data_IF_012466736566
#
_entry.id   IF_012466736566
#
_cell.length_a   1.000
_cell.length_b   1.000
_cell.length_c   1.000
_cell.angle_alpha   90.00
_cell.angle_beta   90.00
_cell.angle_gamma   90.00
#
_symmetry.space_group_name_H-M   'P 1'
#
loop_
_entity.id
_entity.type
_entity.pdbx_description
1 polymer ?
#
# COMPACT_ATOMS: atom_id res chain seq x y z
N UNK A 1 -17.73 -8.27 15.78
CA UNK A 1 -16.67 -7.43 15.02
C UNK A 1 -15.38 -8.21 14.57
N UNK A 2 -14.85 -8.48 14.12
CA UNK A 2 -13.32 -9.21 13.75
C UNK A 2 -12.00 -8.11 13.49
N UNK A 3 -11.15 -8.49 14.07
CA UNK A 3 -10.22 -7.62 13.58
C UNK A 3 -9.45 -6.54 12.69
N UNK A 4 -10.09 -7.20 11.56
CA UNK A 4 -10.41 -6.79 9.77
C UNK A 4 -11.20 -5.63 10.27
N UNK A 5 -12.18 -5.53 10.43
CA UNK A 5 -13.35 -4.70 10.90
C UNK A 5 -13.12 -3.40 11.87
N UNK A 6 -12.64 -3.73 12.95
CA UNK A 6 -11.80 -2.61 14.21
C UNK A 6 -10.43 -2.19 13.52
N UNK A 7 -9.56 -2.62 12.54
CA UNK A 7 -8.71 -2.01 12.11
C UNK A 7 -9.06 -0.91 11.09
N UNK A 8 -10.16 -1.09 9.88
CA UNK A 8 -10.67 -0.26 8.91
C UNK A 8 -11.06 0.70 9.81
N UNK A 9 -11.77 0.44 11.20
CA UNK A 9 -12.45 1.94 11.70
C UNK A 9 -11.68 3.10 12.45
N UNK A 10 -10.33 1.98 12.80
CA UNK A 10 -9.21 2.79 13.46
C UNK A 10 -8.50 3.31 12.24
N UNK A 11 -8.16 2.98 11.25
CA UNK A 11 -7.42 3.49 10.18
C UNK A 11 -8.24 4.63 9.03
N UNK A 12 -9.87 4.94 9.50
CA UNK A 12 -10.31 5.31 8.33
C UNK A 12 -11.98 5.85 9.43
N UNK A 13 -11.71 6.56 9.99
CA UNK A 13 -12.60 6.86 10.85
C UNK A 13 -13.66 7.96 10.18
N UNK A 14 -13.44 8.34 9.05
CA UNK A 14 -14.18 9.75 8.37
C UNK A 14 -15.29 8.75 7.25
N UNK A 15 -14.86 7.38 7.13
CA UNK A 15 -15.51 6.38 6.49
C UNK A 15 -17.08 6.12 6.95
N UNK A 16 -16.92 6.47 8.73
CA UNK A 16 -17.99 6.23 9.29
C UNK A 16 -18.79 7.56 9.98
N UNK A 17 -19.12 8.26 9.64
CA UNK A 17 -20.25 9.04 9.71
C UNK A 17 -21.35 9.15 10.68
N UNK A 18 -20.88 7.85 11.59
CA UNK A 18 -22.00 8.01 13.06
C UNK A 18 -22.78 8.85 13.41
N UNK A 19 -22.57 10.23 13.61
CA UNK A 19 -23.36 11.27 13.75
C UNK A 19 -24.43 11.29 12.72
N UNK A 20 -24.50 11.08 11.34
CA UNK A 20 -25.20 11.42 10.54
C UNK A 20 -26.78 10.75 10.80
N UNK A 21 -27.71 11.17 10.30
CA UNK A 21 -28.85 10.86 10.35
C UNK A 21 -29.36 9.29 9.51
N UNK A 22 -28.98 9.35 8.20
CA UNK A 22 -28.88 8.20 7.46
C UNK A 22 -27.71 7.08 7.86
N UNK A 23 -26.79 6.96 8.47
CA UNK A 23 -25.59 6.10 8.88
C UNK A 23 -26.63 4.83 9.64
N UNK A 24 -26.22 4.24 8.92
CA UNK A 24 -27.39 2.68 9.39
C UNK A 24 -26.34 1.49 9.57
N UNK A 25 -26.69 0.33 10.25
CA UNK A 25 -25.81 -1.25 10.04
C UNK A 25 -25.35 -1.41 8.20
N UNK A 26 -26.04 -1.41 7.87
CA UNK A 26 -25.94 -2.11 6.48
C UNK A 26 -24.86 -0.96 5.52
N UNK A 27 -24.96 0.27 6.11
CA UNK A 27 -23.27 1.60 4.99
C UNK A 27 -22.62 0.86 5.76
N UNK A 28 -22.43 0.60 6.97
CA UNK A 28 -20.83 0.29 8.12
C UNK A 28 -20.31 -1.20 7.42
N UNK A 29 -21.61 -2.20 7.11
CA UNK A 29 -20.79 -3.50 6.65
C UNK A 29 -20.90 -3.35 5.09
N UNK A 30 -21.01 -2.72 4.48
CA UNK A 30 -20.92 -1.81 2.91
C UNK A 30 -19.81 -1.31 2.80
N UNK A 31 -19.33 0.02 3.56
CA UNK A 31 -17.91 0.34 3.62
C UNK A 31 -16.70 -0.64 4.49
N UNK A 32 -16.80 -1.55 5.31
CA UNK A 32 -15.96 -2.63 5.67
C UNK A 32 -16.00 -2.93 4.12
N UNK A 33 -16.90 -4.02 3.44
CA UNK A 33 -16.47 -4.73 2.84
C UNK A 33 -15.36 -3.79 1.47
N UNK A 34 -15.75 -2.90 1.34
CA UNK A 34 -15.00 -1.80 0.21
C UNK A 34 -13.45 -1.56 0.67
N UNK A 35 -13.52 -1.43 1.81
CA UNK A 35 -11.67 -1.39 2.68
C UNK A 35 -11.54 -2.44 2.56
N UNK A 36 -12.10 -3.88 2.58
CA UNK A 36 -11.40 -4.85 2.70
C UNK A 36 -11.61 -5.39 1.15
N UNK A 37 -11.68 -5.35 0.21
CA UNK A 37 -11.84 -5.22 -0.94
C UNK A 37 -10.45 -4.78 -1.82
N UNK A 38 -10.35 -3.45 -1.48
CA UNK A 38 -9.59 -2.55 -1.77
C UNK A 38 -8.10 -3.23 -1.41
N UNK A 39 -7.81 -3.19 -0.21
CA UNK A 39 -6.60 -3.87 0.66
C UNK A 39 -6.16 -5.02 -0.11
N UNK A 40 -6.99 -6.11 -0.37
CA UNK A 40 -6.61 -7.42 -1.09
C UNK A 40 -6.36 -6.96 -2.48
N UNK A 41 -6.76 -6.32 -2.60
CA UNK A 41 -6.35 -5.64 -4.56
C UNK A 41 -4.19 -5.90 -4.30
N UNK A 42 -3.68 -4.70 -3.03
CA UNK A 42 -2.84 -5.12 -2.83
C UNK A 42 -2.28 -5.78 -2.65
N UNK A 43 -3.16 -6.69 -1.88
CA UNK A 43 -1.86 -8.12 -0.95
C UNK A 43 -1.59 -9.70 -1.44
N UNK A 44 -3.57 -9.88 -2.35
CA UNK A 44 -3.18 -10.94 -2.88
C UNK A 44 -3.20 -11.10 -4.73
N UNK A 45 -2.91 -9.98 -5.00
CA UNK A 45 -2.65 -9.94 -6.60
C UNK A 45 -2.19 -10.57 -7.12
N UNK A 46 -1.54 -11.80 -6.74
CA UNK A 46 -1.40 -12.94 -7.24
C UNK A 46 -2.13 -13.66 -7.89
N UNK A 47 -3.25 -13.82 -7.67
CA UNK A 47 -4.69 -14.70 -7.15
C UNK A 47 -5.71 -14.01 -7.55
N UNK A 48 -6.41 -15.11 -8.42
CA UNK A 48 -8.07 -14.46 -9.05
C UNK A 48 -9.24 -14.50 -8.07
N UNK A 49 -9.48 -13.97 -7.04
CA UNK A 49 -10.77 -14.32 -6.41
C UNK A 49 -11.27 -12.59 -6.19
N UNK A 50 -12.10 -12.15 -7.16
CA UNK A 50 -13.06 -11.02 -6.86
C UNK A 50 -14.16 -11.53 -6.40
N UNK A 51 -14.68 -10.65 -5.13
CA UNK A 51 -16.10 -10.90 -4.47
C UNK A 51 -17.08 -11.31 -5.44
N UNK A 52 -18.21 -12.00 -5.45
CA UNK A 52 -19.15 -12.51 -6.38
C UNK A 52 -20.15 -11.47 -6.62
N UNK A 53 -20.40 -10.50 -5.59
CA UNK A 53 -20.96 -9.45 -5.93
C UNK A 53 -20.41 -8.73 -7.14
N UNK A 54 -18.99 -8.70 -7.61
CA UNK A 54 -18.40 -8.06 -8.90
C UNK A 54 -18.39 -9.22 -10.27
N UNK A 55 -19.48 -10.27 -10.06
CA UNK A 55 -19.26 -10.92 -11.47
C UNK A 55 -20.25 -10.61 -12.55
N UNK A 56 -21.25 -9.90 -11.65
CA UNK A 56 -22.35 -8.98 -12.68
C UNK A 56 -21.52 -8.08 -13.52
N UNK A 57 -20.46 -7.47 -12.96
CA UNK A 57 -19.56 -6.41 -13.84
C UNK A 57 -18.76 -6.98 -14.57
N UNK A 58 -18.18 -8.36 -14.54
CA UNK A 58 -17.40 -8.67 -14.87
C UNK A 58 -17.65 -9.56 -16.59
N UNK A 59 -19.05 -10.08 -16.24
CA UNK A 59 -19.77 -10.73 -17.85
C UNK A 59 -19.98 -9.99 -18.54
N UNK A 60 -19.68 -8.38 -18.73
CA UNK A 60 -20.02 -7.84 -19.94
C UNK A 60 -19.09 -6.96 -20.33
N UNK A 61 -17.57 -7.27 -20.17
CA UNK A 61 -16.04 -6.83 -20.53
C UNK A 61 -15.47 -7.81 -21.22
N UNK A 62 -14.91 -7.78 -22.87
CA UNK A 62 -14.06 -8.50 -23.43
C UNK A 62 -12.73 -8.66 -22.50
N UNK A 63 -11.96 -9.34 -22.47
CA UNK A 63 -10.83 -10.10 -21.57
C UNK A 63 -9.69 -9.61 -22.61
N UNK A 64 -9.20 -8.19 -22.98
CA UNK A 64 -7.86 -8.46 -23.19
C UNK A 64 -6.81 -7.74 -21.86
N UNK A 65 -6.08 -8.54 -21.75
CA UNK A 65 -5.01 -8.84 -20.76
C UNK A 65 -3.78 -7.82 -21.38
N UNK A 66 -3.30 -6.57 -20.49
CA UNK A 66 -2.25 -6.03 -20.96
C UNK A 66 -1.17 -6.97 -21.02
N UNK A 67 -0.66 -6.73 -21.64
CA UNK A 67 1.17 -7.50 -21.15
C UNK A 67 2.27 -6.20 -20.83
N UNK A 68 2.99 -6.24 -19.83
CA UNK A 68 4.47 -5.19 -19.08
C UNK A 68 4.73 -5.05 -20.53
N UNK A 69 4.92 -3.77 -19.82
CA UNK A 69 5.79 -2.54 -21.20
C UNK A 69 7.48 -2.47 -20.80
N UNK A 70 8.37 -3.48 -21.13
CA UNK A 70 9.48 -3.72 -21.45
C UNK A 70 10.44 -2.24 -21.46
N UNK A 71 9.57 -0.89 -22.83
CA UNK A 71 10.36 0.27 -22.86
C UNK A 71 9.89 0.93 -21.55
N UNK A 72 8.81 1.06 -21.22
CA UNK A 72 8.81 1.56 -19.41
C UNK A 72 9.49 1.26 -18.57
N UNK A 73 9.69 -0.44 -18.29
CA UNK A 73 10.52 -0.90 -17.13
C UNK A 73 11.79 -0.21 -17.71
N UNK A 74 12.54 -0.62 -18.71
CA UNK A 74 13.75 0.27 -19.15
C UNK A 74 13.84 1.74 -18.99
N UNK A 75 12.71 2.55 -18.90
CA UNK A 75 13.08 3.83 -18.92
C UNK A 75 13.02 4.35 -17.03
N UNK A 76 11.95 3.70 -16.78
CA UNK A 76 12.17 3.54 -15.26
C UNK A 76 13.55 3.19 -14.27
N UNK A 77 13.87 2.30 -14.92
CA UNK A 77 15.46 1.69 -14.89
C UNK A 77 16.61 2.54 -14.97
N UNK A 78 16.36 3.61 -16.23
CA UNK A 78 17.45 4.76 -16.23
C UNK A 78 17.11 5.66 -15.64
N UNK A 79 15.68 6.15 -15.34
CA UNK A 79 15.59 7.40 -13.83
C UNK A 79 15.80 6.93 -12.83
N UNK A 80 16.15 5.53 -12.26
CA UNK A 80 16.07 5.34 -11.32
C UNK A 80 18.19 4.65 -11.03
N UNK A 81 18.79 5.04 -12.22
CA UNK A 81 20.00 4.83 -12.29
C UNK A 81 20.39 3.50 -12.10
N UNK A 82 19.52 2.73 -12.61
CA UNK A 82 19.63 1.21 -12.57
C UNK A 82 20.59 1.09 -11.06
N UNK A 83 20.01 1.47 -10.05
CA UNK A 83 19.49 1.38 -8.63
C UNK A 83 18.91 1.06 -7.34
N UNK A 84 18.72 0.45 -6.78
CA UNK A 84 18.10 0.50 -5.74
C UNK A 84 18.01 2.11 -5.08
N UNK A 85 16.69 2.60 -5.38
CA UNK A 85 16.34 3.96 -4.45
C UNK A 85 16.12 4.36 -3.37
N UNK A 86 16.40 2.83 -2.63
CA UNK A 86 17.01 3.19 -0.98
C UNK A 86 18.33 2.72 -0.97
N UNK A 87 18.90 1.65 -1.13
CA UNK A 87 20.21 0.75 -0.33
C UNK A 87 21.20 0.90 -1.69
N UNK A 88 20.72 1.69 -3.00
CA UNK A 88 22.04 1.76 -3.84
C UNK A 88 22.50 0.62 -4.60
N UNK A 89 21.74 -0.56 -4.09
CA UNK A 89 22.33 -2.15 -4.91
C UNK A 89 21.89 -1.50 -6.35
N UNK A 90 23.30 -2.14 -7.00
CA UNK A 90 23.13 -2.30 -8.78
C UNK A 90 21.31 -3.33 -9.24
N UNK A 91 21.26 -3.59 -10.31
CA UNK A 91 20.21 -4.24 -10.95
C UNK A 91 19.23 -3.96 -10.26
N UNK A 92 18.23 -3.33 -9.73
CA UNK A 92 17.30 -3.19 -8.58
C UNK A 92 16.14 -3.84 -10.18
N UNK A 93 14.75 -4.73 -9.24
CA UNK A 93 13.97 -5.03 -9.67
C UNK A 93 13.11 -3.51 -9.90
N UNK A 94 12.14 -3.60 -10.96
CA UNK A 94 11.08 -2.59 -11.31
C UNK A 94 9.96 -2.81 -10.74
N UNK A 95 9.46 -2.12 -9.32
CA UNK A 95 8.65 -2.35 -8.90
C UNK A 95 7.39 -1.54 -9.04
N UNK A 96 6.11 -2.22 -9.05
CA UNK A 96 4.70 -1.17 -9.59
C UNK A 96 4.35 -0.60 -7.76
N UNK A 97 4.34 0.25 -8.01
CA UNK A 97 3.19 0.86 -6.73
C UNK A 97 2.22 0.69 -6.60
N UNK A 98 1.44 0.87 -7.52
CA UNK A 98 0.33 -0.04 -7.85
C UNK A 98 0.04 -0.95 -8.61
N UNK A 99 -0.08 -2.44 -8.10
CA UNK A 99 0.15 -3.69 -8.70
C UNK A 99 -0.96 -3.47 -9.92
N UNK A 100 0.62 -4.19 -11.24
CA UNK A 100 0.14 -4.48 -12.31
C UNK A 100 -1.46 -5.27 -12.40
N UNK A 101 -1.39 -6.12 -11.35
CA UNK A 101 -2.80 -7.14 -11.90
C UNK A 101 -3.77 -6.52 -11.58
N UNK A 102 -3.83 -5.48 -10.49
CA UNK A 102 -5.04 -4.38 -10.35
C UNK A 102 -5.77 -4.04 -11.57
N UNK A 103 -4.92 -3.71 -12.66
CA UNK A 103 -5.34 -2.55 -13.66
C UNK A 103 -4.71 -3.17 -14.89
N UNK A 104 -4.51 -4.57 -15.27
CA UNK A 104 -3.97 -5.06 -15.97
C UNK A 104 -5.00 -5.90 -17.13
N UNK A 105 -6.46 -5.80 -16.61
CA UNK A 105 -7.47 -6.75 -17.43
C UNK A 105 -8.61 -5.26 -17.19
N UNK A 106 -9.58 -5.34 -18.38
CA UNK A 106 -10.86 -4.51 -18.31
C UNK A 106 -11.54 -4.53 -17.15
N UNK A 107 -12.24 -5.76 -16.49
CA UNK A 107 -12.51 -6.25 -15.53
C UNK A 107 -11.80 -5.63 -14.13
N UNK A 108 -10.60 -6.09 -14.01
CA UNK A 108 -10.00 -5.59 -12.46
C UNK A 108 -9.60 -3.78 -12.56
N UNK A 109 -9.68 -3.15 -13.57
CA UNK A 109 -9.64 -1.71 -13.76
C UNK A 109 -10.94 -1.62 -13.51
N UNK A 110 -12.51 -1.87 -14.43
CA UNK A 110 -13.90 -1.46 -13.63
C UNK A 110 -14.41 -1.64 -11.95
N UNK A 111 -13.37 -3.00 -11.17
CA UNK A 111 -13.37 -2.83 -9.83
C UNK A 111 -12.79 -2.30 -9.12
N UNK A 112 -11.80 -2.03 -10.10
CA UNK A 112 -10.34 -1.35 -9.04
C UNK A 112 -11.30 0.46 -9.55
N UNK A 113 -11.84 0.90 -9.96
CA UNK A 113 -12.54 2.34 -10.23
C UNK A 113 -13.63 2.27 -9.66
N UNK A 114 -14.32 1.68 -8.91
CA UNK A 114 -15.30 1.30 -7.96
C UNK A 114 -15.03 1.81 -6.58
N UNK A 115 -13.94 0.72 -6.36
CA UNK A 115 -13.48 0.97 -5.25
C UNK A 115 -11.92 2.34 -4.92
N UNK A 116 -12.03 3.07 -6.24
CA UNK A 116 -10.87 3.87 -5.93
C UNK A 116 -12.06 5.09 -5.15
N UNK A 117 -12.92 4.95 -5.11
CA UNK A 117 -14.31 5.92 -3.84
C UNK A 117 -13.28 6.16 -2.67
N UNK A 118 -13.02 4.98 -2.43
CA UNK A 118 -12.63 4.87 -0.89
C UNK A 118 -11.78 5.90 -0.79
N UNK A 119 -10.73 6.22 -1.60
CA UNK A 119 -9.16 7.22 -1.10
C UNK A 119 -10.00 8.97 -1.28
N UNK A 120 -11.18 9.41 -1.49
CA UNK A 120 -11.99 10.23 -0.92
C UNK A 120 -12.42 10.46 0.57
N UNK A 121 -12.44 9.05 1.61
CA UNK A 121 -12.22 9.52 3.23
C UNK A 121 -10.73 8.96 3.47
N UNK A 122 -10.22 8.16 2.52
CA UNK A 122 -9.04 7.51 3.71
C UNK A 122 -7.90 8.12 3.36
N UNK A 123 -7.65 8.89 2.18
CA UNK A 123 -7.08 10.06 1.54
C UNK A 123 -7.22 11.45 1.93
N UNK A 124 -8.09 11.88 0.91
CA UNK A 124 -8.72 12.99 0.92
C UNK A 124 -9.41 13.25 -0.45
N UNK A 125 -10.95 14.17 0.02
CA UNK A 125 -11.55 14.78 -1.29
C UNK A 125 -10.94 15.10 -2.57
N UNK A 126 -9.79 16.47 -1.90
CA UNK A 126 -8.99 16.70 -3.33
C UNK A 126 -8.34 15.44 -3.87
N UNK A 127 -7.35 14.84 -2.80
CA UNK A 127 -7.00 13.64 -3.74
C UNK A 127 -7.85 12.55 -4.95
N UNK A 128 -8.85 11.96 -4.25
CA UNK A 128 -9.64 11.48 -5.01
C UNK A 128 -10.46 12.27 -6.43
N UNK A 129 -11.13 14.03 -6.20
CA UNK A 129 -11.56 14.45 -7.14
C UNK A 129 -10.06 14.51 -8.04
N UNK A 130 -8.64 14.95 -7.68
CA UNK A 130 -7.35 15.24 -8.84
C UNK A 130 -7.98 14.17 -9.54
N UNK A 131 -7.46 12.96 -9.02
CA UNK A 131 -6.98 11.50 -9.43
C UNK A 131 -7.83 10.52 -10.12
N UNK A 132 -8.97 10.58 -9.88
CA UNK A 132 -10.01 9.33 -9.94
C UNK A 132 -9.64 9.58 -12.09
N UNK A 133 -9.81 10.55 -12.46
CA UNK A 133 -10.40 10.29 -14.03
C UNK A 133 -9.21 9.80 -14.58
N UNK A 134 -7.70 9.96 -13.95
CA UNK A 134 -6.58 9.49 -14.55
C UNK A 134 -6.28 8.04 -13.77
N UNK A 135 -6.23 7.75 -12.56
CA UNK A 135 -6.13 6.21 -12.35
C UNK A 135 -7.30 5.15 -12.83
N UNK A 136 -8.67 5.39 -13.18
CA UNK A 136 -9.47 4.77 -13.80
C UNK A 136 -9.26 4.53 -14.93
N UNK A 137 -8.48 5.04 -15.88
CA UNK A 137 -8.21 5.43 -17.34
C UNK A 137 -7.40 3.96 -17.69
N UNK A 138 -8.03 3.45 -18.57
CA UNK A 138 -7.34 2.00 -18.88
C UNK A 138 -5.40 2.74 -19.49
N UNK A 139 -4.58 1.44 -19.11
CA UNK A 139 -2.94 1.11 -19.61
C UNK A 139 -2.19 2.86 -18.58
N UNK A 140 -3.01 3.93 -18.13
CA UNK A 140 -2.27 4.41 -17.30
C UNK A 140 -1.48 4.30 -15.88
N UNK A 141 -1.72 2.91 -15.65
CA UNK A 141 -0.56 2.57 -14.97
C UNK A 141 0.61 1.69 -15.03
N UNK A 142 1.08 1.14 -16.58
CA UNK A 142 1.82 1.09 -17.39
C UNK A 142 2.57 2.22 -17.56
N UNK A 143 3.15 2.87 -17.08
CA UNK A 143 4.07 3.98 -16.54
C UNK A 143 5.04 4.07 -16.16
N UNK A 144 5.78 4.53 -16.26
CA UNK A 144 7.69 4.93 -15.44
C UNK A 144 7.16 5.43 -13.87
N UNK A 145 6.31 6.16 -14.06
CA UNK A 145 5.78 6.99 -12.93
C UNK A 145 5.23 5.73 -11.58
N UNK A 146 4.75 4.58 -12.23
CA UNK A 146 4.12 3.19 -11.14
C UNK A 146 4.97 2.46 -11.00
N UNK A 147 6.34 2.51 -11.15
CA UNK A 147 7.69 1.74 -11.07
C UNK A 147 8.59 2.47 -10.19
N UNK A 148 9.16 1.97 -9.19
CA UNK A 148 10.12 2.18 -8.29
C UNK A 148 11.38 1.12 -8.40
N UNK A 149 12.38 1.58 -8.37
CA UNK A 149 13.46 0.60 -8.33
C UNK A 149 13.80 -0.01 -7.02
N UNK A 150 14.07 -0.91 -6.56
CA UNK A 150 13.99 -1.79 -5.29
C UNK A 150 14.88 -3.16 -5.32
N UNK A 151 15.61 -3.20 -4.54
CA UNK A 151 16.85 -4.82 -4.16
C UNK A 151 15.40 -5.26 -4.37
N UNK A 152 15.63 -6.59 -5.05
CA UNK A 152 14.63 -8.06 -4.69
C UNK A 152 13.92 -8.09 -3.46
N UNK A 153 14.85 -8.00 -2.19
CA UNK A 153 14.21 -8.41 -1.08
C UNK A 153 13.40 -7.28 -0.83
N UNK A 154 13.62 -5.98 -0.74
CA UNK A 154 12.41 -4.50 -0.47
C UNK A 154 11.50 -4.85 -1.57
N UNK A 155 11.40 -5.09 -2.79
CA UNK A 155 10.28 -5.61 -3.68
C UNK A 155 9.62 -6.77 -2.72
N UNK A 156 9.82 -7.55 -2.36
CA UNK A 156 9.35 -8.69 -2.00
C UNK A 156 8.69 -8.42 -0.58
N UNK A 157 9.34 -7.59 0.19
CA UNK A 157 8.56 -6.50 0.76
C UNK A 157 7.27 -5.66 1.24
N UNK A 158 7.68 -5.48 -0.03
CA UNK A 158 6.57 -4.24 -0.42
C UNK A 158 5.32 -4.85 -0.79
N UNK A 159 6.05 -5.82 -1.39
CA UNK A 159 4.17 -6.95 -2.20
C UNK A 159 4.01 -7.50 -0.56
N UNK A 160 4.45 -7.97 0.40
CA UNK A 160 3.94 -8.50 1.42
C UNK A 160 3.15 -7.65 2.07
N UNK A 161 3.51 -6.25 2.37
CA UNK A 161 3.24 -5.11 3.35
C UNK A 161 3.57 -5.22 3.87
N UNK A 162 5.20 -5.44 4.10
CA UNK A 162 5.95 -5.41 5.68
C UNK A 162 6.57 -4.25 5.97
N UNK A 163 6.96 -3.51 4.45
CA UNK A 163 7.33 -2.13 4.31
C UNK A 163 6.21 -1.53 3.71
N UNK A 164 6.36 -0.33 3.86
CA UNK A 164 6.01 1.25 2.71
C UNK A 164 6.62 2.24 2.43
N UNK A 165 6.03 2.72 1.38
CA UNK A 165 7.16 4.41 0.68
C UNK A 165 6.10 5.59 1.20
N UNK A 166 6.53 6.06 2.08
CA UNK A 166 5.80 7.70 2.30
C UNK A 166 6.22 8.49 2.07
N UNK A 167 5.53 9.35 0.51
CA UNK A 167 6.00 10.44 0.29
C UNK A 167 6.01 11.66 1.43
N UNK A 168 7.17 12.79 1.28
CA UNK A 168 7.33 13.65 1.91
C UNK A 168 7.75 14.57 1.66
N UNK A 169 7.51 15.77 2.05
CA UNK A 169 7.31 17.23 1.15
C UNK A 169 9.10 17.54 0.90
N UNK A 170 9.50 17.89 -0.41
CA UNK A 170 10.55 18.46 -0.97
C UNK A 170 11.09 19.46 0.06
N UNK A 171 12.77 18.89 0.41
CA UNK A 171 13.39 19.84 0.85
C UNK A 171 13.20 21.08 0.16
N UNK A 172 13.43 22.34 0.53
CA UNK A 172 13.89 23.66 -0.13
C UNK A 172 15.32 23.64 -1.08
N UNK A 173 16.03 21.98 -0.57
CA UNK A 173 17.08 22.22 -1.13
C UNK A 173 17.27 20.81 -2.16
N UNK A 174 15.90 20.30 -2.48
CA UNK A 174 15.81 19.40 -3.23
C UNK A 174 15.60 19.85 -4.56
N UNK A 175 15.93 19.21 -5.77
CA UNK A 175 15.43 19.94 -6.66
C UNK A 175 13.83 19.23 -7.49
N UNK A 176 13.69 20.39 -8.05
CA UNK A 176 11.51 20.61 -8.33
C UNK A 176 10.92 19.31 -8.38
N UNK A 177 11.72 18.64 -9.26
CA UNK A 177 11.24 17.29 -9.98
C UNK A 177 11.71 16.41 -9.36
N UNK A 178 12.08 16.04 -7.99
CA UNK A 178 12.45 14.87 -7.06
C UNK A 178 11.36 15.14 -6.32
N UNK A 179 11.33 13.35 -6.45
CA UNK A 179 10.18 12.86 -5.29
C UNK A 179 11.08 12.49 -3.96
N UNK A 180 10.98 12.73 -2.85
CA UNK A 180 11.48 12.55 -1.90
C UNK A 180 10.53 11.87 -0.49
N UNK A 181 10.70 10.66 -0.36
CA UNK A 181 10.10 9.08 0.40
C UNK A 181 10.94 8.82 1.33
N UNK A 182 10.16 8.18 2.84
CA UNK A 182 10.70 7.68 3.64
C UNK A 182 10.08 6.32 3.51
N UNK A 183 11.01 5.79 3.52
CA UNK A 183 10.69 4.14 3.76
C UNK A 183 10.55 3.24 5.36
N UNK A 184 9.40 2.78 5.22
CA UNK A 184 8.73 2.59 6.74
C UNK A 184 8.46 1.36 6.45
N UNK A 185 9.09 0.67 7.83
CA UNK A 185 9.09 -1.03 8.35
C UNK A 185 7.37 -1.15 8.79
N UNK A 186 6.39 -1.37 8.86
CA UNK A 186 5.46 -1.77 9.02
C UNK A 186 5.24 -2.59 10.21
N UNK A 187 4.69 -2.49 11.32
CA UNK A 187 4.67 -3.26 12.32
C UNK A 187 4.00 -4.45 12.34
N UNK A 188 3.68 -5.47 13.12
CA UNK A 188 3.10 -6.16 12.82
C UNK A 188 1.69 -5.87 13.90
N UNK A 189 0.21 -5.51 13.60
CA UNK A 189 -0.76 -4.83 14.38
C UNK A 189 -1.78 -5.94 14.52
N UNK A 190 -2.91 -5.81 15.91
CA UNK A 190 -4.12 -6.49 15.88
C UNK A 190 -3.70 -8.01 16.44
N UNK A 191 -4.56 -8.43 16.74
CA UNK A 191 -5.29 -10.39 16.15
C UNK A 191 -5.30 -10.14 14.40
N UNK A 192 -5.10 -11.61 14.47
CA UNK A 192 -5.31 -12.32 13.16
C UNK A 192 -6.16 -11.32 12.78
N UNK A 193 -6.52 -11.50 11.35
CA UNK A 193 -7.66 -10.55 10.83
C UNK A 193 -9.14 -11.35 10.65
N UNK A 194 -9.12 -12.28 11.12
CA UNK A 194 -10.33 -13.23 11.17
C UNK A 194 -11.00 -13.77 12.65
N UNK A 195 -10.03 -13.00 13.48
CA UNK A 195 -10.12 -13.14 14.71
C UNK A 195 -11.13 -12.21 15.37
N UNK A 196 -12.08 -12.41 16.34
CA UNK A 196 -13.08 -11.92 16.97
C UNK A 196 -12.62 -10.56 18.12
N UNK A 197 -12.85 -10.12 18.16
CA UNK A 197 -12.62 -8.31 19.07
C UNK A 197 -13.32 -8.65 20.01
N UNK A 198 -12.64 -8.43 20.75
CA UNK A 198 -13.59 -7.57 22.50
C UNK A 198 -13.66 -6.33 22.51
N UNK A 199 -14.19 -5.46 22.17
CA UNK A 199 -14.35 -4.16 22.96
C UNK A 199 -14.97 -4.32 24.22
N UNK A 200 -14.45 -3.93 25.52
CA UNK A 200 -14.73 -4.02 26.84
C UNK A 200 -14.75 -2.94 27.51
N UNK A 201 -15.18 -1.80 28.43
CA UNK A 201 -14.67 -0.85 28.91
C UNK A 201 -13.36 -1.26 30.23
N UNK A 202 -12.45 -2.40 30.45
CA UNK A 202 -11.52 -2.76 30.86
C UNK A 202 -10.52 -2.59 29.83
N UNK A 203 -9.18 -2.77 31.36
CA UNK A 203 -7.63 -2.76 29.98
C UNK A 203 -7.24 -3.44 28.89
N UNK A 204 -8.14 -4.75 28.60
CA UNK A 204 -8.15 -5.75 27.51
C UNK A 204 -8.40 -5.65 25.96
N UNK A 205 -9.20 -4.66 26.09
CA UNK A 205 -9.86 -3.98 24.55
C UNK A 205 -9.06 -4.19 24.08
N UNK A 206 -9.21 -4.77 22.48
CA UNK A 206 -8.27 -4.86 21.18
C UNK A 206 -7.75 -3.76 20.60
N UNK A 207 -8.78 -2.73 20.68
CA UNK A 207 -8.22 -1.35 20.66
C UNK A 207 -6.93 -0.76 21.22
N UNK A 208 -7.09 -1.24 22.38
CA UNK A 208 -5.66 -0.75 23.20
C UNK A 208 -4.82 -1.40 22.67
N UNK A 209 -4.80 -2.95 22.78
CA UNK A 209 -3.62 -3.89 22.51
C UNK A 209 -3.22 -3.13 21.00
N UNK A 210 -3.97 -2.96 19.71
CA UNK A 210 -3.48 -2.23 18.58
C UNK A 210 -2.32 -0.66 19.45
N UNK A 211 -3.28 0.08 19.42
CA UNK A 211 -2.73 1.42 20.18
C UNK A 211 -1.07 0.80 20.42
N UNK A 212 -1.08 0.35 21.50
CA UNK A 212 0.21 -0.27 22.35
C UNK A 212 1.35 -0.97 21.25
N UNK A 213 0.88 -1.68 20.39
CA UNK A 213 1.89 -2.39 19.36
C UNK A 213 2.14 -1.09 18.71
N UNK A 214 1.31 -0.52 17.99
CA UNK A 214 1.66 1.20 17.66
C UNK A 214 2.84 1.52 18.33
N UNK A 215 2.24 2.29 19.32
CA UNK A 215 3.02 2.82 20.11
C UNK A 215 4.38 1.86 20.62
N UNK A 216 4.65 0.47 20.86
CA UNK A 216 6.13 0.10 20.81
C UNK A 216 6.94 0.45 19.48
N UNK A 217 5.97 0.38 18.66
CA UNK A 217 6.80 0.42 17.44
C UNK A 217 7.43 1.53 17.23
N UNK A 218 6.57 2.84 17.03
CA UNK A 218 6.89 4.06 17.42
C UNK A 218 8.14 4.44 18.24
N UNK A 219 8.00 4.09 19.52
CA UNK A 219 9.41 4.28 20.44
C UNK A 219 10.71 3.74 20.09
N UNK A 220 10.12 2.00 19.48
CA UNK A 220 10.98 1.57 18.42
C UNK A 220 11.81 2.22 17.16
N UNK A 221 11.20 3.17 16.32
CA UNK A 221 11.74 3.79 15.41
C UNK A 221 11.40 2.78 14.08
N UNK A 222 10.18 1.83 14.49
CA UNK A 222 9.41 1.16 13.61
C UNK A 222 10.76 0.02 13.28
N UNK A 223 11.44 -0.67 13.78
CA UNK A 223 12.52 -1.72 13.58
C UNK A 223 11.59 -2.39 12.42
N UNK A 224 12.49 -3.49 11.81
CA UNK A 224 12.14 -4.61 11.12
C UNK A 224 11.28 -5.55 11.44
N UNK A 225 10.59 -6.37 10.88
CA UNK A 225 9.89 -7.59 11.69
C UNK A 225 10.55 -8.49 11.96
N UNK A 226 10.25 -9.53 13.26
CA UNK A 226 10.84 -10.57 13.41
C UNK A 226 10.09 -11.50 12.71
N UNK A 227 11.02 -12.87 12.14
CA UNK A 227 10.43 -14.04 11.34
C UNK A 227 9.47 -14.91 12.12
N UNK A 228 8.06 -15.23 12.00
CA UNK A 228 7.63 -15.97 13.01
C UNK A 228 8.21 -17.19 13.29
N UNK A 229 8.82 -17.86 12.27
CA UNK A 229 9.96 -19.18 12.83
C UNK A 229 11.32 -18.77 12.72
N UNK A 230 12.07 -19.59 13.41
CA UNK A 230 13.63 -19.71 13.07
C UNK A 230 14.47 -18.22 13.99
N UNK A 231 15.47 -18.41 13.57
CA UNK A 231 16.69 -17.65 14.65
C UNK A 231 16.64 -16.69 13.31
N UNK A 232 16.47 -16.88 11.70
CA UNK A 232 16.24 -15.51 10.83
C UNK A 232 16.23 -14.18 11.50
N UNK A 233 16.63 -13.05 10.12
CA UNK A 233 15.77 -11.44 10.49
C UNK A 233 15.19 -11.14 8.84
N UNK A 234 14.79 -10.65 9.62
CA UNK A 234 13.51 -9.27 8.05
C UNK A 234 15.04 -8.13 8.01
N UNK A 235 15.19 -7.39 6.61
CA UNK A 235 15.61 -6.64 6.38
C UNK A 235 17.09 -6.28 4.95
N UNK A 236 17.28 -4.81 4.93
CA UNK A 236 18.36 -4.85 4.07
C UNK A 236 19.51 -4.22 4.70
N UNK A 237 20.64 -4.23 3.57
CA UNK A 237 21.44 -3.46 4.14
C UNK A 237 22.24 -2.63 3.52
N UNK A 238 22.63 -1.36 3.12
CA UNK A 238 23.18 -0.10 2.73
C UNK A 238 24.59 -0.76 2.31
N UNK A 239 25.55 -0.13 1.32
CA UNK A 239 26.64 -0.98 0.72
C UNK A 239 27.55 -0.68 1.59
N UNK A 240 27.52 0.29 2.52
CA UNK A 240 28.44 0.22 3.91
C UNK A 240 28.42 -0.74 5.13
N UNK A 241 27.36 -1.61 4.88
CA UNK A 241 27.05 -2.85 5.85
C UNK A 241 26.01 -2.36 6.96
N UNK A 242 25.60 -1.61 7.09
CA UNK A 242 24.48 -0.65 7.85
C UNK A 242 23.17 -0.95 7.67
N UNK A 243 22.65 -1.07 8.36
CA UNK A 243 20.70 -1.48 8.46
C UNK A 243 20.03 -0.46 7.88
N UNK A 244 19.14 -0.78 6.85
CA UNK A 244 18.27 -0.53 6.84
C UNK A 244 17.08 0.03 7.71
N UNK A 245 16.85 1.02 8.32
CA UNK A 245 15.83 1.66 8.76
C UNK A 245 14.79 2.43 9.03
N UNK A 246 13.62 2.40 9.20
CA UNK A 246 12.42 3.11 8.88
C UNK A 246 12.96 4.60 9.27
N UNK A 247 12.86 5.53 8.77
CA UNK A 247 13.57 7.14 8.37
C UNK A 247 14.30 7.42 7.34
N UNK A 248 14.60 5.94 6.80
CA UNK A 248 15.22 6.33 5.58
C UNK A 248 14.71 6.50 4.02
N UNK A 249 15.78 7.74 3.65
CA UNK A 249 15.06 8.72 2.40
C UNK A 249 15.59 8.21 1.17
N UNK A 250 14.66 7.58 0.81
CA UNK A 250 14.53 7.36 -0.77
C UNK A 250 14.68 8.40 -1.73
N UNK A 251 15.17 8.96 -2.99
CA UNK A 251 14.72 10.10 -3.74
C UNK A 251 14.45 9.74 -5.66
N UNK A 252 13.82 9.71 -6.24
CA UNK A 252 13.47 9.33 -7.03
C UNK A 252 13.32 11.29 -8.06
N UNK A 253 14.88 11.33 -9.18
CA UNK A 253 14.28 12.34 -10.07
C UNK A 253 13.47 11.95 -11.21
N UNK A 254 12.50 13.04 -11.66
CA UNK A 254 11.42 13.18 -13.03
C UNK A 254 12.21 14.01 -14.05
N UNK A 255 11.57 13.76 -15.07
CA UNK A 255 11.67 14.62 -16.26
C UNK A 255 10.58 16.09 -16.40
N UNK A 256 9.62 16.05 -15.48
CA UNK A 256 8.41 16.97 -15.62
C UNK A 256 7.88 17.05 -13.97
N UNK A 257 7.47 18.31 -13.42
CA UNK A 257 6.59 18.45 -12.40
C UNK A 257 4.99 16.99 -12.33
N UNK A 258 4.53 17.10 -13.38
CA UNK A 258 3.47 16.10 -13.63
C UNK A 258 3.84 14.28 -13.03
N UNK A 259 5.11 14.56 -14.03
CA UNK A 259 5.66 12.98 -13.05
C UNK A 259 5.79 12.87 -12.09
N UNK A 260 6.69 13.64 -11.41
CA UNK A 260 6.59 13.61 -9.87
C UNK A 260 5.67 13.90 -8.96
N UNK A 261 4.61 14.14 -9.37
CA UNK A 261 3.48 14.61 -8.62
C UNK A 261 2.72 13.09 -8.75
N UNK A 262 2.33 12.67 -10.00
CA UNK A 262 1.70 11.30 -10.24
C UNK A 262 2.95 10.09 -9.26
N UNK A 263 3.89 10.08 -9.47
CA UNK A 263 4.49 8.86 -8.37
C UNK A 263 4.23 9.33 -6.76
N UNK A 264 4.43 10.77 -6.84
CA UNK A 264 4.17 10.84 -5.08
C UNK A 264 2.49 10.59 -5.10
N UNK A 265 1.43 10.80 -6.03
CA UNK A 265 0.19 10.46 -5.80
C UNK A 265 0.40 8.51 -5.59
N UNK A 266 0.46 8.07 -6.57
CA UNK A 266 1.08 6.70 -6.31
C UNK A 266 1.46 6.29 -5.19
N UNK A 267 2.58 6.85 -4.68
CA UNK A 267 2.98 6.31 -3.51
C UNK A 267 1.93 6.27 -2.51
N UNK A 268 1.22 7.77 -2.23
CA UNK A 268 0.23 7.84 -1.38
C UNK A 268 -0.61 6.85 -1.14
N UNK A 269 -0.75 6.70 -2.62
CA UNK A 269 -2.33 5.46 -2.43
C UNK A 269 -1.94 4.24 -1.99
N UNK A 270 -0.48 4.29 -2.39
CA UNK A 270 0.28 2.60 -1.80
C UNK A 270 0.74 2.32 0.08
N UNK A 271 1.01 3.63 0.44
CA UNK A 271 1.08 3.92 1.46
C UNK A 271 0.26 3.69 2.25
N UNK A 272 -1.05 4.55 2.28
CA UNK A 272 -2.10 5.01 2.93
C UNK A 272 -3.09 3.33 2.72
N UNK A 273 -2.77 2.73 2.16
CA UNK A 273 -3.44 1.21 1.94
C UNK A 273 -2.75 0.32 2.38
N UNK A 274 -1.44 0.25 2.94
CA UNK A 274 -0.80 -0.71 3.32
C UNK A 274 -0.67 0.16 4.65
N UNK A 275 -1.06 1.00 5.20
CA UNK A 275 -1.34 1.41 6.74
C UNK A 275 -2.87 1.02 7.13
N UNK A 276 -3.89 0.21 6.36
CA UNK A 276 -4.80 0.03 6.38
C UNK A 276 -4.68 -1.68 6.73
N UNK A 277 -4.25 -2.32 5.36
CA UNK A 277 -3.82 -3.99 5.77
C UNK A 277 -2.96 -4.04 6.60
N UNK A 278 -1.97 -3.19 7.41
CA UNK A 278 -1.44 -3.45 8.92
C UNK A 278 -2.17 -3.46 10.16
N UNK A 279 -3.14 -2.73 9.80
CA UNK A 279 -4.43 -2.69 11.39
C UNK A 279 -5.38 -3.31 11.13
N UNK A 280 -5.53 -4.10 10.00
CA UNK A 280 -6.46 -5.13 9.44
C UNK A 280 -5.94 -6.50 10.09
N UNK A 281 -5.03 -6.61 10.52
CA UNK A 281 -3.88 -7.51 10.73
C UNK A 281 -3.69 -8.45 9.44
N UNK A 282 -3.76 -8.00 7.92
CA UNK A 282 -3.61 -8.22 6.94
C UNK A 282 -2.00 -8.72 6.30
N UNK A 283 -1.72 -7.71 6.90
CA UNK A 283 0.38 -8.26 6.00
C UNK A 283 1.08 -9.36 6.74
N UNK A 284 1.68 -9.56 5.73
CA UNK A 284 2.50 -10.94 6.12
C UNK A 284 2.86 -11.38 6.94
N UNK A 285 2.46 -12.38 7.97
CA UNK A 285 3.88 -12.16 9.27
C UNK A 285 4.82 -12.85 8.01
N UNK A 286 5.87 -12.05 9.03
CA UNK A 286 7.47 -12.44 8.21
C UNK A 286 7.09 -13.91 7.95
N UNK A 287 7.86 -13.73 6.77
CA UNK A 287 8.10 -15.49 5.75
C UNK A 287 9.01 -16.22 6.61
N UNK A 288 8.80 -17.61 6.87
CA UNK A 288 9.37 -18.46 7.37
C UNK A 288 10.89 -18.22 6.58
N UNK A 289 11.71 -18.30 7.68
CA UNK A 289 13.18 -18.65 7.38
C UNK A 289 13.34 -19.91 6.47
N UNK A 290 13.12 -19.97 5.30
CA UNK A 290 13.49 -20.84 4.50
C UNK A 290 14.99 -21.21 4.23
#
# INVERSE_FOLDING_TARGET
MTGSDLGIILSNPNAFPVHQPRFNGRNILQQLRVHEAWTEIYLKYGRQVLPEEFDAIVTANINTKTHRNDKVRNDAFLRDSGMCVITGISHPEMCHLVPHAATSRSVNLAVFSILFEITRTLISPQYYYKWRDLFTTPHIMEMATNLVGLGRHLHNYLDRGILALKPVQPSTTDHPHTSTFIMTWLPVCGKGADEDVQLCEDHDDDTDLIYHQLEQAFLQSFPPRQPEQGEGWIGAHFNDGALVSSGHLGRVRHNTLWERDMFDALMTLQYETLRVATLRGRTERAPNAG
#
